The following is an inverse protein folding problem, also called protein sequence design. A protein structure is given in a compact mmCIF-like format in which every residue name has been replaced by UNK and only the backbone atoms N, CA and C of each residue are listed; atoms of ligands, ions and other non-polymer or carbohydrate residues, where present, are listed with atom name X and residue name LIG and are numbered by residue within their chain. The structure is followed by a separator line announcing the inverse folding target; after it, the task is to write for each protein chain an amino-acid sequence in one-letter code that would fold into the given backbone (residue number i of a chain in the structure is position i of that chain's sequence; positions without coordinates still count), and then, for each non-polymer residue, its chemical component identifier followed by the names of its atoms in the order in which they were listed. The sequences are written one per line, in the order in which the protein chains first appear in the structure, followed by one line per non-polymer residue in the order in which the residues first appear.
data_IF_848202087612
#
_entry.id   IF_848202087612
#
_cell.length_a   1.000
_cell.length_b   1.000
_cell.length_c   1.000
_cell.angle_alpha   90.00
_cell.angle_beta   90.00
_cell.angle_gamma   90.00
#
_symmetry.space_group_name_H-M   'P 1'
#
loop_
_entity.id
_entity.type
_entity.pdbx_description
1 polymer ?
#
# COMPACT_ATOMS: atom_id res chain seq x y z
N UNK A 1 -0.65 13.78 -8.63
CA UNK A 1 -1.49 12.50 -8.21
C UNK A 1 -1.59 12.27 -6.97
N UNK A 2 -2.85 12.17 -6.38
CA UNK A 2 -2.92 11.81 -4.88
C UNK A 2 -2.96 10.56 -4.47
N UNK A 3 -1.78 10.13 -3.87
CA UNK A 3 -1.69 8.60 -3.79
C UNK A 3 -1.16 8.87 -2.04
N UNK A 4 -2.16 8.01 -1.04
CA UNK A 4 -2.33 8.04 0.17
C UNK A 4 -1.95 6.48 0.21
N UNK A 5 -1.31 6.40 1.39
CA UNK A 5 -1.36 4.92 1.89
C UNK A 5 -0.95 4.70 3.45
N UNK A 6 -1.79 3.97 4.08
CA UNK A 6 -2.47 3.85 5.45
C UNK A 6 -2.84 2.70 5.95
N UNK A 7 -2.50 2.31 7.26
CA UNK A 7 -2.82 1.13 7.96
C UNK A 7 -4.05 1.21 8.84
N UNK A 8 -4.71 0.54 9.11
CA UNK A 8 -5.60 0.18 10.61
C UNK A 8 -4.60 0.39 11.97
N UNK A 9 -5.71 0.41 13.08
CA UNK A 9 -4.80 0.41 14.23
C UNK A 9 -4.49 -0.42 14.75
N UNK A 10 -4.12 -1.27 14.60
CA UNK A 10 -3.45 -2.29 15.41
C UNK A 10 -1.75 -2.43 15.36
N UNK A 11 -1.91 -2.05 16.37
CA UNK A 11 -0.11 -1.99 17.28
C UNK A 11 0.28 -2.82 17.32
N UNK A 12 -0.02 -4.53 17.62
CA UNK A 12 0.77 -5.52 17.06
C UNK A 12 1.47 -5.76 16.06
N UNK A 13 0.76 -5.10 14.81
CA UNK A 13 1.04 -5.74 13.52
C UNK A 13 2.58 -4.50 13.08
N UNK A 14 2.32 -3.70 13.92
CA UNK A 14 3.82 -1.94 13.85
C UNK A 14 3.60 -1.76 12.02
N UNK A 15 2.56 -1.81 11.53
CA UNK A 15 2.57 -0.88 9.74
C UNK A 15 2.87 -0.29 9.89
N UNK A 16 2.52 0.79 10.46
CA UNK A 16 3.68 2.51 11.03
C UNK A 16 4.47 2.33 10.77
N UNK A 17 5.23 1.31 11.58
CA UNK A 17 6.65 1.36 11.97
C UNK A 17 7.27 0.58 10.31
N UNK A 18 6.69 -0.39 9.63
CA UNK A 18 6.91 -0.92 8.88
C UNK A 18 7.12 -0.32 7.47
N UNK A 19 6.05 0.88 7.17
CA UNK A 19 5.95 1.63 6.14
C UNK A 19 6.54 3.42 6.45
N UNK A 20 7.09 3.31 7.24
CA UNK A 20 7.53 4.65 7.97
C UNK A 20 8.67 5.15 6.50
N UNK A 21 8.90 4.35 6.06
CA UNK A 21 10.02 4.56 5.17
C UNK A 21 9.33 5.23 3.50
N UNK A 22 8.18 5.21 3.66
CA UNK A 22 6.96 5.36 2.25
C UNK A 22 6.47 6.86 2.45
N UNK A 23 7.43 8.04 1.91
CA UNK A 23 7.12 8.86 1.79
C UNK A 23 5.84 8.70 0.30
N UNK A 24 4.94 8.06 0.82
CA UNK A 24 4.14 8.02 -0.97
C UNK A 24 3.39 9.13 -1.19
N UNK A 25 2.91 9.56 -0.71
CA UNK A 25 1.93 11.23 -0.68
C UNK A 25 3.25 12.59 -1.77
N UNK A 26 4.38 12.52 -1.32
CA UNK A 26 5.33 13.84 -1.80
C UNK A 26 5.79 12.78 -3.24
N UNK A 27 5.82 11.64 -3.16
CA UNK A 27 6.69 10.84 -4.44
C UNK A 27 5.16 10.84 -5.58
N UNK A 28 4.05 10.95 -5.32
CA UNK A 28 3.39 10.84 -6.41
C UNK A 28 2.41 12.34 -6.84
N UNK A 29 2.64 13.39 -6.00
CA UNK A 29 2.31 14.31 -6.03
C UNK A 29 2.51 15.17 -7.32
N UNK A 30 3.60 15.19 -7.92
CA UNK A 30 4.21 15.59 -9.26
C UNK A 30 4.02 15.05 -10.28
N UNK A 31 3.82 13.92 -10.06
CA UNK A 31 3.29 12.79 -11.46
C UNK A 31 2.38 13.21 -11.78
N UNK A 32 1.86 13.16 -13.19
CA UNK A 32 0.46 12.98 -13.91
C UNK A 32 0.54 11.62 -14.77
N UNK A 33 -0.43 10.83 -14.65
CA UNK A 33 -0.79 9.42 -15.00
C UNK A 33 -2.13 9.93 -15.85
N UNK A 34 -2.64 10.91 -16.10
CA UNK A 34 -3.78 11.66 -16.82
C UNK A 34 -4.83 11.52 -15.88
N UNK A 35 -6.06 12.00 -16.46
CA UNK A 35 -7.15 13.04 -15.73
C UNK A 35 -8.08 11.20 -15.29
N UNK A 36 -8.13 9.96 -15.71
CA UNK A 36 -8.40 9.08 -15.55
C UNK A 36 -9.00 9.02 -13.87
N UNK A 37 -8.27 9.04 -13.22
CA UNK A 37 -7.66 8.86 -11.70
C UNK A 37 -7.15 9.85 -10.67
N UNK A 38 -7.48 11.16 -10.00
CA UNK A 38 -7.33 12.11 -9.44
C UNK A 38 -6.40 11.53 -7.92
N UNK A 39 -6.78 10.23 -7.92
CA UNK A 39 -6.27 9.87 -5.97
C UNK A 39 -6.31 8.74 -6.13
N UNK A 40 -5.93 7.79 -5.50
CA UNK A 40 -5.38 6.29 -5.01
C UNK A 40 -5.31 6.59 -3.59
N UNK A 41 -6.19 5.78 -2.27
CA UNK A 41 -6.53 5.09 -0.93
C UNK A 41 -6.00 3.92 -0.63
N UNK A 42 -4.73 3.36 -0.68
CA UNK A 42 -4.32 2.02 -0.38
C UNK A 42 -4.03 1.79 1.65
N UNK A 43 -5.03 1.41 1.58
CA UNK A 43 -5.52 1.15 3.29
C UNK A 43 -5.01 -0.44 3.83
N UNK A 44 -3.89 -0.55 4.62
CA UNK A 44 -2.97 -2.26 5.21
C UNK A 44 -4.06 -2.24 6.02
N UNK A 45 -4.78 -3.50 6.19
CA UNK A 45 -6.09 -4.20 6.95
C UNK A 45 -5.44 -5.34 7.49
N UNK A 46 -4.85 -5.24 8.98
CA UNK A 46 -3.81 -6.52 9.43
C UNK A 46 -5.08 -7.05 10.44
N UNK A 47 -5.45 -7.80 10.46
CA UNK A 47 -6.28 -8.54 11.34
C UNK A 47 -6.61 -9.99 11.30
N UNK A 48 -7.48 -10.40 12.71
CA UNK A 48 -7.44 -12.00 12.40
C UNK A 48 -8.49 -12.44 11.29
N UNK A 49 -8.37 -13.06 10.35
CA UNK A 49 -9.40 -13.85 9.53
C UNK A 49 -10.31 -14.36 10.05
N UNK A 50 -10.42 -14.37 11.18
CA UNK A 50 -11.85 -15.22 11.99
C UNK A 50 -12.76 -14.23 12.27
N UNK A 51 -12.61 -13.37 12.19
CA UNK A 51 -13.25 -11.77 12.43
C UNK A 51 -14.27 -11.63 10.81
N UNK A 52 -14.11 -12.33 9.74
CA UNK A 52 -14.88 -12.22 8.76
C UNK A 52 -14.54 -11.36 7.51
N UNK A 53 -13.52 -10.02 7.96
CA UNK A 53 -13.41 -9.21 7.12
C UNK A 53 -13.14 -9.41 5.95
N UNK A 54 -13.66 -8.46 4.75
CA UNK A 54 -13.35 -8.74 3.58
C UNK A 54 -13.18 -7.45 3.02
N UNK A 55 -12.27 -7.62 1.39
CA UNK A 55 -11.68 -6.50 0.94
C UNK A 55 -12.64 -5.52 0.60
N UNK A 56 -12.06 -4.36 0.79
CA UNK A 56 -13.24 -3.57 0.48
C UNK A 56 -12.16 -2.29 -0.65
N UNK A 57 -13.48 -1.88 -2.12
CA UNK A 57 -12.93 -1.51 -3.12
C UNK A 57 -13.96 -0.61 -3.39
N UNK A 58 -13.57 1.11 -3.93
CA UNK A 58 -14.46 1.82 -3.78
C UNK A 58 -14.05 2.87 -4.59
N UNK A 59 -14.28 3.03 -5.51
CA UNK A 59 -14.41 4.13 -6.57
C UNK A 59 -15.66 4.91 -6.61
N UNK A 60 -15.06 6.04 -6.02
CA UNK A 60 -15.75 7.22 -6.19
C UNK A 60 -15.59 8.26 -7.24
N UNK A 61 -16.63 8.49 -8.10
CA UNK A 61 -16.50 9.03 -9.58
C UNK A 61 -16.92 10.68 -9.13
N UNK A 62 -17.14 11.29 -8.17
CA UNK A 62 -17.31 12.58 -8.16
C UNK A 62 -15.80 13.34 -8.15
N UNK A 63 -14.69 12.51 -7.10
CA UNK A 63 -13.55 12.55 -6.85
C UNK A 63 -12.76 11.81 -7.33
N UNK A 64 -13.04 11.15 -8.93
CA UNK A 64 -12.47 10.01 -9.21
C UNK A 64 -11.01 9.28 -8.32
N UNK A 65 -11.48 9.00 -7.63
CA UNK A 65 -10.66 8.34 -6.26
C UNK A 65 -10.87 7.14 -5.96
N UNK A 66 -9.41 6.24 -6.26
CA UNK A 66 -10.26 4.89 -5.91
C UNK A 66 -9.47 4.48 -4.59
N UNK A 67 -10.51 3.79 -3.68
CA UNK A 67 -9.76 2.99 -2.70
C UNK A 67 -9.97 1.57 -2.56
N UNK A 68 -8.30 0.98 -1.74
CA UNK A 68 -8.22 -0.46 -1.87
C UNK A 68 -8.00 -0.74 -0.57
N UNK A 69 -8.36 -1.53 0.13
CA UNK A 69 -7.90 -2.19 1.21
C UNK A 69 -6.95 -3.21 0.71
N UNK A 70 -5.48 -3.56 1.45
CA UNK A 70 -4.89 -4.59 1.53
C UNK A 70 -4.91 -5.64 2.66
N UNK A 71 -5.55 -6.24 2.37
CA UNK A 71 -5.73 -7.32 3.28
C UNK A 71 -4.27 -8.06 3.45
N UNK A 72 -3.81 -7.59 5.16
CA UNK A 72 -3.26 -8.40 5.73
C UNK A 72 -3.09 -9.33 6.82
N UNK A 73 -2.52 -10.63 7.27
CA UNK A 73 -2.49 -11.72 7.94
C UNK A 73 -1.91 -11.18 9.50
N UNK A 74 -2.68 -10.91 10.26
CA UNK A 74 -2.42 -10.62 11.71
C UNK A 74 -1.79 -11.44 11.95
N UNK A 75 -1.54 -13.16 12.34
CA UNK A 75 -0.97 -14.45 13.12
C UNK A 75 0.24 -14.87 12.49
N UNK A 76 0.51 -14.26 11.01
CA UNK A 76 2.03 -14.08 10.36
C UNK A 76 2.57 -12.91 10.37
N UNK A 77 2.07 -11.69 10.82
CA UNK A 77 2.70 -10.38 10.87
C UNK A 77 3.31 -10.14 12.21
N UNK A 78 2.89 -10.84 13.42
CA UNK A 78 2.89 -10.72 14.68
C UNK A 78 4.10 -12.04 15.27
N UNK A 79 4.42 -12.64 14.03
CA UNK A 79 5.54 -13.85 14.15
C UNK A 79 6.66 -14.09 13.46
N UNK A 80 6.17 -12.71 12.50
CA UNK A 80 7.85 -12.52 11.74
C UNK A 80 8.95 -11.58 11.78
N UNK A 81 9.94 -11.49 11.71
CA UNK A 81 11.01 -10.04 12.43
C UNK A 81 10.57 -8.82 11.33
N UNK A 82 10.92 -7.24 11.59
CA UNK A 82 10.41 -6.21 10.46
C UNK A 82 10.73 -6.23 9.49
N UNK A 83 11.86 -7.01 8.80
CA UNK A 83 12.05 -7.08 6.94
C UNK A 83 11.53 -7.91 6.78
N UNK A 84 10.89 -9.07 7.04
CA UNK A 84 9.47 -10.23 6.45
C UNK A 84 8.26 -9.44 6.89
N UNK A 85 7.82 -8.17 7.52
CA UNK A 85 6.79 -7.55 7.68
C UNK A 85 6.90 -6.79 6.11
N UNK A 86 8.10 -5.70 6.56
CA UNK A 86 8.22 -5.32 5.02
C UNK A 86 8.42 -6.21 3.52
N UNK A 87 8.70 -7.30 3.44
CA UNK A 87 8.35 -8.50 2.34
C UNK A 87 7.01 -9.11 1.75
N UNK A 88 6.33 -9.06 3.16
CA UNK A 88 4.84 -9.10 3.20
C UNK A 88 3.95 -7.99 2.40
N UNK A 89 4.24 -7.05 3.38
CA UNK A 89 3.51 -5.31 2.58
C UNK A 89 3.60 -5.22 1.43
N UNK A 90 5.01 -5.14 0.78
CA UNK A 90 5.70 -5.09 -0.56
C UNK A 90 4.42 -5.86 -1.88
N UNK A 91 4.99 -7.38 -1.10
CA UNK A 91 4.01 -8.94 -1.84
C UNK A 91 2.98 -8.19 -2.25
N UNK A 92 1.74 -7.99 -0.90
CA UNK A 92 0.58 -7.93 -0.98
C UNK A 92 -0.05 -6.55 -1.56
N UNK A 93 0.81 -5.47 -1.64
CA UNK A 93 0.08 -4.64 -2.44
C UNK A 93 0.97 -4.79 -3.73
N UNK A 94 1.76 -4.93 -4.14
CA UNK A 94 2.34 -5.38 -5.07
C UNK A 94 1.10 -6.30 -6.16
N UNK A 95 0.73 -7.26 -5.34
CA UNK A 95 -0.14 -7.92 -6.32
C UNK A 95 -2.17 -7.18 -6.24
N UNK A 96 -2.04 -6.95 -5.30
CA UNK A 96 -3.44 -6.68 -5.25
C UNK A 96 -3.95 -5.38 -5.81
N UNK A 97 -3.18 -3.85 -5.80
CA UNK A 97 -2.88 -2.91 -6.72
C UNK A 97 -3.06 -3.26 -7.69
N UNK A 98 -2.30 -3.61 -8.67
CA UNK A 98 -2.59 -4.24 -9.92
C UNK A 98 -3.66 -5.10 -10.65
N UNK A 99 -4.25 -5.79 -9.80
CA UNK A 99 -5.54 -6.60 -9.92
C UNK A 99 -6.82 -5.55 -10.11
N UNK A 100 -6.26 -4.76 -9.12
CA UNK A 100 -8.08 -3.67 -9.23
C UNK A 100 -7.49 -2.75 -10.36
N UNK A 101 -6.57 -2.14 -10.35
CA UNK A 101 -6.47 -0.87 -11.12
C UNK A 101 -7.09 -1.71 -12.59
N UNK A 102 -6.37 -2.38 -12.94
CA UNK A 102 -6.37 -3.15 -14.55
C UNK A 102 -8.22 -3.31 -13.98
N UNK A 103 -8.94 -4.33 -13.28
CA UNK A 103 -10.20 -4.63 -13.55
C UNK A 103 -11.37 -2.88 -13.04
N UNK A 104 -10.80 -2.19 -12.70
CA UNK A 104 -11.34 -0.83 -13.05
C UNK A 104 -11.01 -0.04 -14.60
N UNK A 105 -10.15 -0.79 -15.56
CA UNK A 105 -9.79 -0.40 -17.00
C UNK A 105 -10.49 1.69 -16.86
N UNK A 106 -10.12 2.35 -15.56
CA UNK A 106 -10.17 3.94 -15.94
C UNK A 106 -9.92 4.47 -17.07
N UNK A 107 -11.14 5.09 -17.83
CA UNK A 107 -10.24 6.04 -19.07
C UNK A 107 -9.60 7.08 -18.83
N UNK A 108 -8.61 6.63 -19.68
CA UNK A 108 -7.88 7.93 -19.81
C UNK A 108 -6.61 8.54 -18.36
N UNK A 109 -6.27 7.04 -18.16
CA UNK A 109 -5.43 6.78 -16.72
C UNK A 109 -4.01 6.03 -17.35
N UNK A 110 -3.27 6.28 -17.23
CA UNK A 110 -1.93 5.61 -17.67
C UNK A 110 -1.68 4.06 -16.40
N UNK A 111 -2.83 3.13 -16.42
CA UNK A 111 -2.58 2.50 -15.95
C UNK A 111 -1.16 1.46 -15.59
N UNK A 112 0.07 1.22 -17.05
CA UNK A 112 1.00 0.64 -16.69
C UNK A 112 2.16 1.82 -16.33
N UNK A 113 2.26 2.72 -16.81
CA UNK A 113 3.22 3.79 -15.98
C UNK A 113 2.85 4.09 -14.82
N UNK A 114 1.72 3.91 -14.36
CA UNK A 114 1.51 4.29 -12.63
C UNK A 114 1.86 2.93 -11.61
N UNK A 115 1.68 1.87 -12.58
CA UNK A 115 1.99 0.54 -11.52
C UNK A 115 3.81 0.47 -11.86
N UNK A 116 4.53 0.58 -13.24
CA UNK A 116 5.65 0.63 -13.03
C UNK A 116 6.19 1.56 -11.84
N UNK A 117 6.21 3.03 -12.04
CA UNK A 117 6.18 3.54 -10.73
C UNK A 117 5.65 3.46 -9.35
N UNK A 118 5.25 2.88 -8.86
CA UNK A 118 4.54 2.06 -7.69
C UNK A 118 5.60 1.09 -7.25
N UNK A 119 5.77 0.11 -8.40
CA UNK A 119 6.49 -0.75 -7.95
C UNK A 119 8.24 -0.77 -7.62
N UNK A 120 8.30 0.21 -8.49
CA UNK A 120 9.70 0.74 -7.69
C UNK A 120 9.98 1.64 -6.57
N UNK A 121 8.86 2.43 -6.28
CA UNK A 121 8.80 3.20 -5.14
C UNK A 121 8.46 2.33 -3.73
N UNK A 122 7.85 0.93 -3.72
CA UNK A 122 7.30 0.19 -2.85
C UNK A 122 8.61 -1.09 -2.75
N UNK A 123 9.54 -0.92 -3.70
CA UNK A 123 10.39 -2.38 -3.89
C UNK A 123 11.91 -1.09 -3.30
N UNK A 124 11.93 -0.42 -3.57
CA UNK A 124 12.85 0.81 -3.29
C UNK A 124 12.82 1.31 -1.86
N UNK A 125 11.62 1.45 -1.25
CA UNK A 125 11.26 1.97 0.00
C UNK A 125 11.29 0.73 0.83
N UNK A 126 10.66 -0.57 1.13
CA UNK A 126 10.28 -1.80 1.44
C UNK A 126 11.39 -2.62 1.62
N UNK A 127 12.06 -2.84 0.53
CA UNK A 127 13.42 -3.78 0.10
C UNK A 127 14.45 -3.35 -0.28
N UNK A 128 14.75 -2.22 -0.51
CA UNK A 128 15.55 -1.66 -0.28
C UNK A 128 17.20 -1.32 0.37
N UNK A 129 18.04 -0.69 0.18
CA UNK A 129 19.28 -0.23 1.28
C UNK A 129 18.87 0.45 2.77
N UNK A 130 17.75 1.05 2.31
CA UNK A 130 17.80 2.35 3.62
C UNK A 130 16.43 1.40 4.21
N UNK A 131 15.54 0.79 3.98
CA UNK A 131 14.05 -0.05 4.12
C UNK A 131 14.13 -0.41 6.12
N UNK A 132 15.60 -1.36 6.35
CA UNK A 132 15.39 -0.99 8.05
C UNK A 132 15.69 0.17 8.77
N UNK A 133 16.53 1.56 8.04
CA UNK A 133 16.40 3.26 8.60
C UNK A 133 15.69 3.07 9.87
N UNK A 134 14.58 2.91 10.06
CA UNK A 134 13.97 3.16 11.78
C UNK A 134 13.98 1.69 12.66
N UNK A 135 14.14 0.88 12.04
CA UNK A 135 14.00 -0.65 12.61
C UNK A 135 14.19 -0.66 14.22
N UNK A 136 15.37 0.32 14.11
CA UNK A 136 15.86 0.29 16.03
C UNK A 136 15.41 1.44 16.71
N UNK A 137 14.21 1.93 16.41
CA UNK A 137 12.91 2.55 17.23
C UNK A 137 12.41 1.75 17.14
N UNK A 138 11.85 0.20 16.77
CA UNK A 138 11.00 -0.90 17.38
C UNK A 138 11.71 -1.49 18.56
N UNK A 139 11.23 -1.38 19.62
CA UNK A 139 11.33 -2.31 21.27
C UNK A 139 11.42 -3.45 20.57
N UNK A 140 12.55 -4.42 21.16
CA UNK A 140 11.99 -5.89 21.05
C UNK A 140 10.64 -6.53 21.82
#
# INVERSE_FOLDING_TARGET
MDVFLSSDFNWEAKLDHATRVLDTQHHFESLDYGPGLAGLRIILNCRNPELGHKQRVRFTKADKTLGIDVMLHLPEFIRVPHAQRRAIIAREVLSEVPKVLRKYALPDFDTEGFLAELEAHITDGLLGPDADRFDHLCLP
#
